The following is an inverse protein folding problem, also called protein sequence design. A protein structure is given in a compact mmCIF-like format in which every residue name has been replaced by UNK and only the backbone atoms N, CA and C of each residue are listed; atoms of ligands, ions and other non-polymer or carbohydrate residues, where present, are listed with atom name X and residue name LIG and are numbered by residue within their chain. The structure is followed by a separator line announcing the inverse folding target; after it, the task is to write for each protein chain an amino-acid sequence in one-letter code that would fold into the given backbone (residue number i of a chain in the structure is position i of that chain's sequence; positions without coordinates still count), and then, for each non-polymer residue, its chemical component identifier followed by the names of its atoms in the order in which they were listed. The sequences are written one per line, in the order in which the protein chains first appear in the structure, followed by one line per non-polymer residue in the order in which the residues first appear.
data_IF_508388669431
#
_entry.id   IF_508388669431
#
_cell.length_a   1.000
_cell.length_b   1.000
_cell.length_c   1.000
_cell.angle_alpha   90.00
_cell.angle_beta   90.00
_cell.angle_gamma   90.00
#
_symmetry.space_group_name_H-M   'P 1'
#
loop_
_entity.id
_entity.type
_entity.pdbx_description
1 polymer ?
#
# COMPACT_ATOMS: atom_id res chain seq x y z
N UNK A 1 18.09 38.41 10.00
CA UNK A 1 18.32 37.30 9.78
C UNK A 1 19.01 36.42 11.34
N UNK A 2 18.81 35.53 11.50
CA UNK A 2 18.12 34.08 10.99
C UNK A 2 18.27 32.89 12.71
N UNK A 3 16.82 32.60 13.23
CA UNK A 3 16.85 31.50 13.78
C UNK A 3 15.62 30.79 13.99
N UNK A 4 15.53 29.92 12.51
CA UNK A 4 14.42 28.81 12.48
C UNK A 4 14.50 28.48 14.03
N UNK A 5 13.44 27.89 14.44
CA UNK A 5 12.67 27.36 15.71
C UNK A 5 12.14 26.27 14.87
N UNK A 6 12.87 24.75 14.39
CA UNK A 6 12.44 23.51 14.07
C UNK A 6 11.09 23.30 14.90
N UNK A 7 9.84 23.68 14.39
CA UNK A 7 8.52 22.80 15.07
C UNK A 7 8.99 21.06 14.35
N UNK A 8 9.07 20.71 15.48
CA UNK A 8 9.12 19.06 15.03
C UNK A 8 7.51 18.86 14.83
N UNK A 9 7.05 19.14 13.60
CA UNK A 9 5.57 18.83 13.35
C UNK A 9 5.50 17.19 13.95
N UNK A 10 4.82 16.87 14.66
CA UNK A 10 4.91 15.74 15.13
C UNK A 10 3.14 15.17 14.47
N UNK A 11 3.69 14.88 13.44
CA UNK A 11 2.76 13.78 12.52
C UNK A 11 1.97 12.44 13.01
N UNK A 12 1.22 12.95 14.02
CA UNK A 12 0.66 11.61 14.99
C UNK A 12 -0.31 10.96 13.49
N UNK A 13 0.27 10.13 13.33
CA UNK A 13 -0.21 9.34 12.07
C UNK A 13 -1.49 8.39 13.57
N UNK A 14 -2.58 8.78 13.51
CA UNK A 14 -3.28 8.12 14.17
C UNK A 14 -3.66 6.29 13.36
N UNK A 15 -3.30 5.21 14.20
CA UNK A 15 -3.63 4.19 13.14
C UNK A 15 -5.37 4.37 12.25
N UNK A 16 -5.18 3.75 11.20
CA UNK A 16 -6.60 3.52 10.74
C UNK A 16 -7.53 2.60 11.35
N UNK A 17 -7.76 2.57 12.51
CA UNK A 17 -8.81 1.89 12.81
C UNK A 17 -10.11 1.48 12.31
N UNK A 18 -10.53 0.27 12.12
CA UNK A 18 -11.86 0.05 11.15
C UNK A 18 -12.70 0.37 11.94
N UNK A 19 -13.38 0.70 12.95
CA UNK A 19 -14.30 1.26 13.62
C UNK A 19 -14.30 1.54 15.17
N UNK A 20 -15.21 1.64 16.08
CA UNK A 20 -15.11 1.84 17.46
C UNK A 20 -14.71 0.64 18.63
N UNK A 21 -15.19 -1.00 17.71
CA UNK A 21 -14.92 -2.25 18.80
C UNK A 21 -13.48 -2.24 18.56
N UNK A 22 -12.87 -2.39 17.36
CA UNK A 22 -11.46 -2.28 16.62
C UNK A 22 -10.83 -1.14 17.86
N UNK A 23 -10.93 0.16 17.96
CA UNK A 23 -10.30 0.89 18.75
C UNK A 23 -10.17 0.16 20.46
N UNK A 24 -11.16 -0.08 20.90
CA UNK A 24 -11.56 -0.46 22.03
C UNK A 24 -10.33 -2.02 22.10
N UNK A 25 -10.58 -2.90 21.28
CA UNK A 25 -9.76 -4.18 21.18
C UNK A 25 -8.21 -3.57 21.12
N UNK A 26 -7.87 -2.71 20.86
CA UNK A 26 -6.42 -1.93 20.57
C UNK A 26 -6.08 -1.55 22.22
N UNK A 27 -7.27 -0.54 22.86
CA UNK A 27 -7.05 -0.47 23.88
C UNK A 27 -6.55 -1.50 24.72
N UNK A 28 -7.26 -2.42 24.97
CA UNK A 28 -7.36 -3.89 25.64
C UNK A 28 -6.17 -4.62 25.54
N UNK A 29 -5.76 -4.34 24.17
CA UNK A 29 -3.92 -5.79 24.20
C UNK A 29 -3.52 -4.63 24.39
N UNK A 30 -3.43 -3.30 24.18
CA UNK A 30 -2.38 -2.19 24.73
C UNK A 30 -2.09 -2.39 25.96
N UNK A 31 -3.20 -2.66 27.14
CA UNK A 31 -3.22 -2.81 28.45
C UNK A 31 -2.93 -4.70 29.09
N UNK A 32 -2.75 -5.19 27.77
CA UNK A 32 -2.20 -6.45 28.15
C UNK A 32 -3.17 -6.91 29.38
N UNK A 33 -4.64 -7.05 28.80
CA UNK A 33 -5.42 -7.01 29.59
C UNK A 33 -6.28 -8.63 28.36
N UNK A 34 -6.99 -9.61 29.59
CA UNK A 34 -7.90 -10.59 29.09
C UNK A 34 -9.15 -10.16 29.22
N UNK A 35 -9.67 -10.34 28.27
CA UNK A 35 -11.86 -9.52 27.78
C UNK A 35 -12.58 -10.35 29.34
N UNK A 36 -12.22 -11.44 29.64
CA UNK A 36 -12.90 -12.14 31.08
C UNK A 36 -12.34 -11.08 31.65
N UNK A 37 -11.67 -11.03 32.46
CA UNK A 37 -11.02 -10.25 33.99
C UNK A 37 -10.84 -8.46 33.58
N UNK A 38 -11.42 -8.09 32.38
CA UNK A 38 -11.31 -6.69 31.72
C UNK A 38 -11.99 -5.56 33.38
N UNK A 39 -11.58 -5.35 33.66
CA UNK A 39 -11.79 -3.62 33.91
C UNK A 39 -11.83 -2.69 32.90
N UNK A 40 -13.91 -2.60 32.55
CA UNK A 40 -13.82 -1.62 31.65
C UNK A 40 -13.89 -0.43 32.14
N UNK A 41 -14.41 0.27 33.08
CA UNK A 41 -13.98 1.74 33.53
C UNK A 41 -12.46 2.73 33.11
N UNK A 42 -11.58 1.94 33.16
CA UNK A 42 -10.48 2.52 32.54
C UNK A 42 -10.14 2.57 30.87
N UNK A 43 -10.47 1.57 30.57
CA UNK A 43 -10.49 1.44 28.84
C UNK A 43 -11.30 2.32 28.38
N UNK A 44 -12.66 2.46 29.06
CA UNK A 44 -13.80 3.73 28.61
C UNK A 44 -13.26 5.51 28.82
N UNK A 45 -12.55 5.44 29.82
CA UNK A 45 -11.62 6.77 30.07
C UNK A 45 -10.63 6.90 28.98
N UNK A 46 -10.13 5.69 28.48
CA UNK A 46 -8.87 6.06 27.36
C UNK A 46 -9.16 6.41 26.25
N UNK A 47 -10.56 5.58 25.82
CA UNK A 47 -11.14 6.11 24.65
C UNK A 47 -11.66 7.81 24.53
N UNK A 48 -12.49 7.54 25.71
CA UNK A 48 -13.01 9.45 25.23
C UNK A 48 -11.60 9.83 25.16
N UNK A 49 -10.89 10.19 25.70
CA UNK A 49 -8.94 10.67 25.84
C UNK A 49 -9.00 10.88 24.38
N UNK A 50 -8.67 9.17 23.65
CA UNK A 50 -8.69 9.20 22.30
C UNK A 50 -9.69 9.90 21.23
N UNK A 51 -10.41 9.95 21.68
CA UNK A 51 -11.57 10.80 20.80
C UNK A 51 -11.72 12.38 20.67
N UNK A 52 -11.61 12.67 21.97
CA UNK A 52 -11.39 14.12 22.13
C UNK A 52 -10.33 14.40 22.06
N UNK A 53 -8.70 14.01 21.28
CA UNK A 53 -7.80 14.41 20.70
C UNK A 53 -7.73 14.28 19.27
N UNK A 54 -8.71 12.85 18.90
CA UNK A 54 -8.76 13.11 17.17
C UNK A 54 -10.09 14.25 16.96
N UNK A 55 -10.52 14.21 17.74
CA UNK A 55 -11.95 15.32 17.31
C UNK A 55 -11.07 17.00 17.61
N UNK A 56 -9.82 17.27 17.98
CA UNK A 56 -9.14 18.53 17.91
C UNK A 56 -8.60 18.29 16.20
N UNK A 57 -8.41 17.30 15.99
CA UNK A 57 -7.44 17.19 14.67
C UNK A 57 -8.06 17.12 13.04
N UNK A 58 -9.61 16.34 13.41
CA UNK A 58 -10.43 15.91 12.64
C UNK A 58 -12.07 15.47 13.19
N UNK A 59 -13.15 16.55 12.75
CA UNK A 59 -13.99 16.25 13.23
C UNK A 59 -15.07 15.20 12.57
N UNK A 60 -14.41 15.08 11.14
CA UNK A 60 -15.17 14.45 10.16
C UNK A 60 -15.17 12.65 10.76
N UNK A 61 -13.56 12.40 10.85
CA UNK A 61 -13.24 11.17 11.28
C UNK A 61 -13.66 10.58 12.70
N UNK A 62 -13.83 12.01 13.45
CA UNK A 62 -14.30 11.51 15.26
C UNK A 62 -16.16 11.44 15.13
N UNK A 63 -16.59 11.98 14.04
CA UNK A 63 -18.24 11.43 14.10
C UNK A 63 -18.79 10.31 14.21
N UNK A 64 -18.04 8.83 13.35
CA UNK A 64 -17.72 7.48 13.43
C UNK A 64 -18.02 7.33 15.42
N UNK A 65 -17.17 7.87 15.92
CA UNK A 65 -17.13 6.57 16.50
C UNK A 65 -18.21 7.54 18.36
N UNK A 66 -18.81 8.49 17.98
CA UNK A 66 -19.55 9.58 19.13
C UNK A 66 -20.91 8.47 19.72
N UNK A 67 -21.27 7.69 18.76
CA UNK A 67 -22.06 7.11 19.05
C UNK A 67 -21.63 6.02 20.26
N UNK A 68 -20.58 5.43 20.16
CA UNK A 68 -20.06 3.97 20.72
C UNK A 68 -19.31 5.15 22.35
N UNK A 69 -19.05 6.74 22.17
CA UNK A 69 -18.51 7.03 22.80
C UNK A 69 -19.95 7.39 24.12
N UNK A 70 -20.99 7.93 23.76
CA UNK A 70 -21.77 7.79 24.03
C UNK A 70 -22.46 6.74 24.80
N UNK A 71 -22.80 5.68 24.51
CA UNK A 71 -23.33 4.37 24.97
C UNK A 71 -22.29 3.90 26.23
N UNK A 72 -20.69 4.34 25.99
CA UNK A 72 -19.78 3.98 26.88
C UNK A 72 -19.99 5.08 28.05
N UNK A 73 -20.09 5.90 27.44
CA UNK A 73 -20.40 7.20 28.94
C UNK A 73 -21.50 6.55 29.95
N UNK A 74 -22.43 6.75 29.19
CA UNK A 74 -23.82 6.31 29.48
C UNK A 74 -23.24 4.88 30.89
N UNK A 75 -23.41 3.32 30.16
CA UNK A 75 -22.72 2.42 30.82
C UNK A 75 -21.25 2.78 32.16
N UNK A 76 -20.88 3.66 31.84
CA UNK A 76 -19.78 3.74 33.01
C UNK A 76 -20.43 5.00 34.14
N UNK A 77 -21.24 5.62 33.95
CA UNK A 77 -22.41 6.38 34.63
C UNK A 77 -23.46 5.47 35.40
N UNK A 78 -24.08 4.74 34.65
CA UNK A 78 -25.20 3.16 35.43
C UNK A 78 -23.94 2.56 36.12
N UNK A 79 -23.08 1.89 35.73
CA UNK A 79 -22.07 1.16 36.76
C UNK A 79 -21.64 1.76 37.84
N UNK A 80 -21.29 3.11 38.01
CA UNK A 80 -20.67 4.01 39.14
C UNK A 80 -22.27 3.99 40.07
N UNK A 81 -23.45 3.88 39.76
CA UNK A 81 -25.11 4.18 40.36
C UNK A 81 -25.02 2.60 40.95
N UNK A 82 -25.15 1.93 40.39
CA UNK A 82 -25.41 0.31 40.69
C UNK A 82 -24.63 0.00 41.53
N UNK A 83 -23.14 0.37 41.88
CA UNK A 83 -22.45 0.01 43.11
C UNK A 83 -22.64 0.41 44.62
N UNK A 84 -23.42 1.70 44.56
CA UNK A 84 -23.43 2.35 45.45
C UNK A 84 -24.98 2.22 46.12
N UNK A 85 -25.72 1.41 45.15
CA UNK A 85 -27.45 1.50 45.98
C UNK A 85 -27.17 -0.19 46.14
N UNK A 86 -27.05 0.05 47.73
CA UNK A 86 -26.86 -1.47 48.56
C UNK A 86 -28.30 -2.46 48.33
N UNK A 87 -29.16 -2.48 47.11
CA UNK A 87 -30.19 -2.67 47.11
C UNK A 87 -30.75 -4.15 46.41
N UNK A 88 -31.08 -5.38 46.68
CA UNK A 88 -30.81 -6.57 46.52
C UNK A 88 -32.05 -6.95 44.99
N UNK A 89 -31.81 -6.11 44.27
CA UNK A 89 -32.61 -6.62 42.82
C UNK A 89 -31.67 -7.17 41.76
N UNK A 90 -31.42 -8.15 42.21
CA UNK A 90 -30.68 -8.86 41.13
C UNK A 90 -31.08 -9.55 40.66
N UNK A 91 -31.51 -8.61 38.94
CA UNK A 91 -31.94 -9.12 37.91
C UNK A 91 -31.80 -8.23 37.09
N UNK A 92 -30.90 -7.37 37.06
CA UNK A 92 -30.24 -6.14 36.44
C UNK A 92 -29.13 -6.69 35.78
N UNK A 93 -29.08 -7.13 34.35
CA UNK A 93 -28.38 -7.56 33.47
C UNK A 93 -27.10 -6.54 33.29
N UNK A 94 -25.86 -7.07 34.17
CA UNK A 94 -24.83 -6.13 34.08
C UNK A 94 -24.62 -5.57 32.49
N UNK A 95 -24.48 -4.63 32.52
CA UNK A 95 -24.83 -3.64 31.16
C UNK A 95 -23.41 -3.74 30.40
N UNK A 96 -22.03 -3.96 31.26
CA UNK A 96 -20.58 -4.34 30.98
C UNK A 96 -21.09 -5.39 30.47
N UNK A 97 -21.52 -6.80 30.70
CA UNK A 97 -21.34 -7.66 30.34
C UNK A 97 -21.89 -7.95 28.91
N UNK A 98 -22.87 -6.95 28.29
CA UNK A 98 -22.99 -7.34 26.91
C UNK A 98 -21.72 -6.29 25.66
N UNK A 99 -21.15 -5.69 26.77
CA UNK A 99 -20.43 -4.94 26.21
C UNK A 99 -19.37 -6.05 25.76
N UNK A 100 -18.62 -6.30 26.58
CA UNK A 100 -17.71 -7.65 26.71
C UNK A 100 -18.34 -8.91 25.64
N UNK A 101 -19.43 -9.27 25.60
CA UNK A 101 -20.03 -9.99 24.23
C UNK A 101 -19.69 -9.57 23.06
N UNK A 102 -19.81 -8.23 22.97
CA UNK A 102 -19.81 -7.78 21.72
C UNK A 102 -18.45 -7.10 20.85
N UNK A 103 -17.69 -7.46 22.03
CA UNK A 103 -16.25 -7.41 22.00
C UNK A 103 -15.31 -8.69 21.80
N UNK A 104 -15.71 -10.16 22.32
CA UNK A 104 -15.29 -10.85 22.13
C UNK A 104 -15.78 -11.76 20.50
N UNK A 105 -17.47 -11.17 20.44
CA UNK A 105 -17.67 -11.64 18.98
C UNK A 105 -16.63 -10.73 18.05
N UNK A 106 -16.61 -9.39 18.28
CA UNK A 106 -16.20 -8.95 17.05
C UNK A 106 -14.49 -9.62 16.96
N UNK A 107 -13.89 -9.83 18.37
CA UNK A 107 -12.44 -10.20 17.96
C UNK A 107 -12.51 -11.43 17.52
N UNK A 108 -13.27 -12.71 18.16
CA UNK A 108 -13.83 -13.99 16.76
C UNK A 108 -13.56 -13.76 15.56
N UNK A 109 -14.44 -12.92 14.54
CA UNK A 109 -14.55 -12.45 13.52
C UNK A 109 -13.02 -11.79 13.04
N UNK A 110 -12.72 -11.01 13.78
CA UNK A 110 -10.91 -10.36 13.54
C UNK A 110 -10.06 -11.45 13.38
N UNK A 111 -10.14 -12.61 14.18
CA UNK A 111 -9.62 -13.40 14.02
C UNK A 111 -9.59 -14.62 12.91
N UNK A 112 -11.20 -14.81 12.98
CA UNK A 112 -11.30 -15.96 11.40
C UNK A 112 -11.04 -14.81 10.10
N UNK A 113 -11.18 -13.35 10.22
CA UNK A 113 -10.99 -12.98 8.85
C UNK A 113 -9.49 -12.73 8.04
N UNK A 114 -8.47 -12.26 9.50
CA UNK A 114 -7.06 -13.11 9.28
C UNK A 114 -6.58 -14.40 8.64
N UNK A 115 -7.20 -15.18 9.50
CA UNK A 115 -7.07 -16.50 9.50
C UNK A 115 -7.61 -16.86 7.64
N UNK A 116 -8.67 -15.96 7.45
CA UNK A 116 -8.98 -16.21 5.95
C UNK A 116 -8.17 -15.75 4.54
N UNK A 117 -7.54 -14.57 5.49
CA UNK A 117 -6.36 -13.66 4.76
C UNK A 117 -5.15 -14.45 4.64
N UNK A 118 -4.88 -15.27 5.56
CA UNK A 118 -3.48 -15.81 5.22
C UNK A 118 -3.42 -17.46 4.56
N UNK A 119 -4.80 -17.60 3.96
CA UNK A 119 -5.03 -18.55 3.01
C UNK A 119 -4.47 -18.37 1.97
N UNK A 120 -3.90 -19.34 1.36
CA UNK A 120 -3.02 -19.29 0.31
C UNK A 120 -4.74 -19.70 -0.91
N UNK A 121 -4.72 -17.90 -1.44
CA UNK A 121 -5.99 -18.09 -2.15
C UNK A 121 -5.39 -18.42 -4.14
N UNK A 122 -6.24 -19.11 -4.43
CA UNK A 122 -6.19 -19.35 -5.60
C UNK A 122 -6.19 -18.49 -6.42
N UNK A 123 -6.11 -18.34 -7.84
CA UNK A 123 -5.32 -16.56 -8.53
C UNK A 123 -4.31 -15.59 -7.74
N UNK A 124 -4.28 -15.54 -6.41
CA UNK A 124 -3.43 -14.86 -5.77
C UNK A 124 -1.98 -14.90 -5.40
N UNK A 125 -1.95 -16.89 -5.46
CA UNK A 125 -0.27 -17.23 -5.11
C UNK A 125 -0.23 -18.65 -6.32
N UNK A 126 -1.04 -18.90 -6.35
CA UNK A 126 -1.18 -20.31 -7.37
C UNK A 126 -2.30 -19.57 -8.57
N UNK A 127 -1.56 -19.96 -10.00
CA UNK A 127 -2.75 -19.53 -11.02
C UNK A 127 -3.23 -20.90 -11.68
N UNK A 128 -4.01 -21.06 -11.22
CA UNK A 128 -4.51 -22.56 -12.20
C UNK A 128 -3.87 -22.08 -13.53
N UNK A 129 -3.73 -23.41 -14.45
CA UNK A 129 -3.30 -23.56 -15.78
C UNK A 129 -4.77 -23.47 -16.47
N UNK A 130 -4.56 -22.66 -17.26
CA UNK A 130 -6.21 -22.01 -17.96
C UNK A 130 -6.58 -23.70 -18.62
N UNK A 131 -7.92 -24.01 -17.98
CA UNK A 131 -8.74 -24.95 -18.91
C UNK A 131 -8.74 -24.13 -20.46
N UNK A 132 -7.31 -25.09 -21.38
CA UNK A 132 -8.09 -24.43 -22.79
C UNK A 132 -9.52 -25.14 -23.15
N UNK A 133 -10.11 -23.94 -23.34
CA UNK A 133 -11.88 -24.45 -23.42
C UNK A 133 -11.99 -25.39 -25.01
N UNK A 134 -11.98 -26.62 -24.19
CA UNK A 134 -12.29 -27.79 -25.58
C UNK A 134 -13.96 -28.33 -25.04
N UNK A 135 -14.63 -27.01 -25.71
CA UNK A 135 -15.82 -26.85 -25.66
C UNK A 135 -16.55 -25.56 -26.68
N UNK A 136 -16.66 -26.41 -27.71
CA UNK A 136 -17.56 -25.29 -28.41
C UNK A 136 -18.62 -25.63 -27.98
N UNK A 137 -19.54 -24.34 -26.68
CA UNK A 137 -20.45 -24.14 -26.34
C UNK A 137 -21.99 -24.01 -27.25
N UNK A 138 -22.39 -24.91 -27.37
CA UNK A 138 -23.43 -24.20 -28.07
C UNK A 138 -24.58 -23.23 -27.33
N UNK A 139 -24.09 -22.12 -27.88
CA UNK A 139 -24.58 -21.14 -26.81
C UNK A 139 -26.26 -20.77 -28.02
N UNK A 140 -26.50 -21.09 -29.11
CA UNK A 140 -28.13 -20.95 -29.19
C UNK A 140 -29.27 -21.07 -28.72
N UNK A 141 -29.07 -21.65 -27.09
CA UNK A 141 -29.97 -21.82 -26.55
C UNK A 141 -30.00 -20.70 -24.75
N UNK A 142 -28.64 -20.16 -24.97
CA UNK A 142 -28.68 -18.89 -23.78
C UNK A 142 -29.82 -17.62 -23.85
N UNK A 143 -30.30 -17.91 -22.63
CA UNK A 143 -31.19 -16.72 -22.43
C UNK A 143 -30.54 -15.14 -22.07
N UNK A 144 -30.96 -14.42 -22.85
CA UNK A 144 -30.53 -12.85 -22.65
C UNK A 144 -30.26 -12.57 -21.37
N UNK A 145 -30.79 -13.17 -20.40
CA UNK A 145 -30.86 -12.63 -18.89
C UNK A 145 -29.44 -13.34 -18.54
N UNK A 146 -29.11 -14.40 -19.36
CA UNK A 146 -27.54 -15.54 -18.60
C UNK A 146 -26.14 -14.56 -19.03
N UNK A 147 -26.74 -14.06 -20.13
CA UNK A 147 -25.79 -13.18 -21.02
C UNK A 147 -25.27 -11.54 -20.34
N UNK A 148 -26.20 -11.01 -19.76
CA UNK A 148 -26.54 -9.81 -19.13
C UNK A 148 -26.02 -10.07 -17.45
N UNK A 149 -26.10 -11.03 -16.48
CA UNK A 149 -26.09 -11.66 -15.27
C UNK A 149 -24.33 -12.11 -15.88
N UNK A 150 -23.90 -12.66 -16.99
CA UNK A 150 -22.59 -12.82 -17.29
C UNK A 150 -21.95 -11.55 -17.48
N UNK A 151 -22.15 -10.65 -18.19
CA UNK A 151 -21.51 -9.77 -17.97
C UNK A 151 -21.48 -8.68 -17.00
N UNK A 152 -22.38 -8.45 -16.61
CA UNK A 152 -22.71 -8.01 -14.88
C UNK A 152 -21.56 -8.26 -13.80
N UNK A 153 -21.38 -9.63 -13.58
CA UNK A 153 -20.20 -10.64 -13.26
C UNK A 153 -18.47 -10.13 -13.58
N UNK A 154 -18.39 -10.14 -14.44
CA UNK A 154 -17.48 -9.67 -15.41
C UNK A 154 -16.97 -8.25 -14.75
N UNK A 155 -17.90 -7.27 -15.35
CA UNK A 155 -18.14 -6.02 -14.72
C UNK A 155 -17.48 -5.73 -13.50
N UNK A 156 -18.15 -6.49 -12.45
CA UNK A 156 -18.16 -6.69 -10.87
C UNK A 156 -16.91 -6.87 -10.48
N UNK A 157 -16.68 -8.68 -11.06
CA UNK A 157 -15.08 -8.24 -11.17
C UNK A 157 -13.60 -7.96 -11.02
N UNK A 158 -13.69 -7.13 -12.05
CA UNK A 158 -13.25 -5.51 -12.76
C UNK A 158 -13.04 -4.73 -12.13
N UNK A 159 -13.90 -4.37 -11.46
CA UNK A 159 -14.08 -3.18 -11.03
C UNK A 159 -12.65 -3.19 -9.68
N UNK A 160 -12.68 -4.13 -8.85
CA UNK A 160 -11.68 -4.32 -7.61
C UNK A 160 -9.84 -4.65 -8.40
N UNK A 161 -9.87 -4.32 -9.70
CA UNK A 161 -8.56 -5.01 -10.32
C UNK A 161 -8.56 -3.76 -11.17
N UNK A 162 -8.68 -2.86 -10.80
CA UNK A 162 -7.73 -1.20 -10.75
C UNK A 162 -7.22 -0.97 -9.46
N UNK A 163 -6.37 -2.09 -9.72
CA UNK A 163 -4.77 -1.60 -9.07
C UNK A 163 -4.62 -0.20 -10.11
N UNK A 164 -4.55 1.17 -9.45
CA UNK A 164 -4.32 2.09 -10.21
C UNK A 164 -2.50 1.48 -9.87
N UNK A 165 -1.89 1.29 -10.27
CA UNK A 165 -0.60 1.27 -10.85
C UNK A 165 -0.43 2.91 -11.23
N UNK A 166 -0.11 3.69 -9.94
CA UNK A 166 0.92 4.87 -10.38
C UNK A 166 1.90 4.52 -11.19
N UNK A 167 2.03 4.18 -12.46
CA UNK A 167 3.15 4.11 -13.36
C UNK A 167 3.63 5.70 -12.89
N UNK A 168 4.60 5.39 -12.12
CA UNK A 168 5.66 6.49 -12.71
C UNK A 168 6.25 6.52 -13.85
N UNK A 169 5.39 7.48 -14.68
CA UNK A 169 5.89 7.69 -16.25
C UNK A 169 7.09 8.61 -16.53
N UNK A 170 8.05 7.55 -16.40
CA UNK A 170 9.63 8.48 -16.46
C UNK A 170 9.20 8.54 -18.41
N UNK A 171 8.87 10.07 -18.28
CA UNK A 171 8.92 10.23 -20.13
C UNK A 171 10.60 10.60 -20.31
N UNK A 172 10.47 10.08 -21.33
CA UNK A 172 11.69 9.19 -22.01
C UNK A 172 12.90 10.42 -22.51
N UNK A 173 11.83 11.20 -22.96
CA UNK A 173 12.46 12.40 -22.73
C UNK A 173 13.41 13.59 -21.86
N UNK A 174 12.55 13.55 -20.62
CA UNK A 174 13.21 14.14 -19.55
C UNK A 174 14.51 13.05 -19.26
N UNK A 175 14.46 12.02 -19.14
CA UNK A 175 15.59 10.96 -19.06
C UNK A 175 16.84 11.28 -19.70
N UNK A 176 16.27 11.66 -20.99
CA UNK A 176 17.34 11.70 -22.59
C UNK A 176 18.25 12.86 -21.97
N UNK A 177 17.39 14.17 -21.64
CA UNK A 177 17.71 15.41 -21.09
C UNK A 177 18.83 15.54 -19.67
N UNK A 178 18.28 14.63 -18.97
CA UNK A 178 19.36 13.96 -17.67
C UNK A 178 21.03 13.49 -18.22
N UNK A 179 20.53 12.55 -19.12
CA UNK A 179 21.79 11.58 -19.87
C UNK A 179 22.28 12.52 -20.49
N UNK A 180 22.12 13.61 -21.12
CA UNK A 180 22.71 14.31 -21.80
C UNK A 180 23.61 15.91 -20.95
N UNK A 181 22.89 16.04 -20.00
CA UNK A 181 23.19 16.95 -18.79
C UNK A 181 24.21 16.34 -17.94
N UNK A 182 24.19 15.17 -17.89
CA UNK A 182 25.68 14.18 -17.33
C UNK A 182 26.08 14.32 -18.00
N UNK A 183 26.21 13.93 -19.29
CA UNK A 183 27.57 13.88 -20.29
C UNK A 183 27.85 15.01 -20.67
N UNK A 184 27.54 16.34 -20.54
CA UNK A 184 28.14 17.79 -20.57
C UNK A 184 29.53 17.85 -19.51
N UNK A 185 29.45 17.49 -18.07
CA UNK A 185 29.74 17.68 -17.27
C UNK A 185 30.58 16.36 -17.04
N UNK A 186 30.25 15.15 -17.31
CA UNK A 186 31.73 13.72 -17.66
C UNK A 186 31.69 13.15 -18.62
N UNK A 187 32.53 13.18 -19.21
CA UNK A 187 33.27 12.51 -20.44
C UNK A 187 32.45 11.21 -20.26
N UNK A 188 32.30 10.15 -19.58
CA UNK A 188 32.00 9.07 -19.36
C UNK A 188 30.84 8.74 -17.95
N UNK A 189 29.68 8.24 -18.40
CA UNK A 189 28.79 8.11 -17.37
C UNK A 189 28.13 6.58 -16.99
N UNK A 190 27.99 5.98 -16.26
CA UNK A 190 27.27 4.52 -15.92
C UNK A 190 25.93 5.14 -16.17
N UNK A 191 25.18 3.82 -16.80
CA UNK A 191 23.59 3.15 -16.79
C UNK A 191 22.70 3.18 -15.14
N UNK A 192 23.52 3.54 -14.21
CA UNK A 192 23.13 2.94 -12.74
C UNK A 192 23.33 4.53 -12.16
N UNK A 193 24.28 5.38 -12.50
CA UNK A 193 24.61 6.39 -11.86
C UNK A 193 23.70 7.60 -12.23
N UNK A 194 23.03 7.19 -13.40
CA UNK A 194 21.77 8.31 -13.89
C UNK A 194 20.40 7.99 -13.00
N UNK A 195 20.32 6.58 -12.63
CA UNK A 195 18.90 6.37 -11.57
C UNK A 195 18.65 7.05 -10.69
N UNK A 196 18.21 7.83 -10.24
CA UNK A 196 17.46 8.27 -8.78
C UNK A 196 17.02 7.47 -7.55
N UNK A 197 16.35 6.86 -7.89
CA UNK A 197 15.32 6.18 -7.29
C UNK A 197 15.73 4.66 -7.10
N UNK A 198 16.55 3.99 -8.41
CA UNK A 198 17.28 2.83 -8.75
C UNK A 198 15.44 1.53 -8.49
N UNK A 199 14.60 1.97 -9.11
CA UNK A 199 13.30 1.31 -8.95
C UNK A 199 13.53 0.60 -10.92
N UNK A 200 12.95 -0.13 -10.41
CA UNK A 200 12.98 -0.98 -11.64
C UNK A 200 12.80 -0.83 -13.13
N UNK A 201 11.50 0.24 -13.34
CA UNK A 201 11.07 1.03 -14.54
C UNK A 201 11.49 1.93 -14.78
N UNK A 202 12.64 3.20 -13.78
CA UNK A 202 13.66 3.92 -14.14
C UNK A 202 14.32 3.21 -14.68
N UNK A 203 14.70 2.48 -14.33
CA UNK A 203 16.23 1.79 -15.10
C UNK A 203 15.97 1.25 -16.75
N UNK A 204 14.87 0.86 -16.62
CA UNK A 204 14.46 0.73 -18.29
C UNK A 204 14.17 1.76 -18.52
N UNK A 205 13.52 2.62 -17.75
CA UNK A 205 13.44 4.08 -18.69
C UNK A 205 14.39 4.59 -19.60
N UNK A 206 15.62 4.57 -18.39
CA UNK A 206 16.98 5.21 -18.69
C UNK A 206 17.80 4.14 -19.61
N UNK A 207 17.60 3.05 -20.07
CA UNK A 207 18.13 2.22 -20.98
C UNK A 207 17.65 1.87 -22.34
N UNK A 208 16.47 2.68 -22.28
CA UNK A 208 15.57 2.81 -23.36
C UNK A 208 15.76 4.33 -23.86
N UNK A 209 16.17 4.80 -23.18
CA UNK A 209 16.63 6.59 -23.12
C UNK A 209 17.72 6.75 -24.17
N UNK A 210 18.90 5.53 -23.58
CA UNK A 210 20.20 5.31 -24.08
C UNK A 210 20.48 4.55 -25.20
N UNK A 211 19.52 3.90 -25.52
CA UNK A 211 19.23 2.90 -26.68
C UNK A 211 18.41 3.75 -28.19
N UNK A 212 17.93 5.24 -27.09
CA UNK A 212 17.12 5.68 -28.32
C UNK A 212 18.30 7.10 -28.64
N UNK A 213 19.21 7.75 -27.52
CA UNK A 213 20.50 8.66 -28.02
C UNK A 213 21.40 7.61 -28.62
N UNK A 214 21.97 6.62 -28.52
CA UNK A 214 22.98 5.25 -29.47
C UNK A 214 21.87 5.52 -30.92
N UNK A 215 21.19 5.16 -31.17
CA UNK A 215 19.88 5.25 -32.45
C UNK A 215 20.23 6.75 -32.82
N UNK A 216 20.33 7.36 -32.30
CA UNK A 216 20.53 9.16 -32.95
C UNK A 216 21.83 9.79 -33.06
N UNK A 217 22.80 8.85 -33.11
CA UNK A 217 23.88 9.04 -32.91
C UNK A 217 24.65 10.00 -32.05
N UNK A 218 24.07 10.53 -31.01
CA UNK A 218 24.51 11.42 -30.16
C UNK A 218 25.53 10.35 -28.75
N UNK A 219 25.25 9.34 -28.27
CA UNK A 219 25.78 8.54 -27.00
C UNK A 219 26.19 7.40 -28.12
N UNK A 220 27.15 6.81 -28.20
CA UNK A 220 27.69 5.31 -27.39
C UNK A 220 27.57 4.90 -26.21
N UNK A 221 27.36 3.81 -26.83
CA UNK A 221 26.98 2.66 -25.23
C UNK A 221 28.64 1.48 -25.22
N UNK A 222 29.16 1.75 -24.76
CA UNK A 222 30.31 0.83 -24.12
C UNK A 222 30.03 -0.48 -23.10
N UNK A 223 30.09 -1.41 -23.48
CA UNK A 223 30.27 -3.06 -22.22
C UNK A 223 31.43 -3.35 -22.31
N UNK A 224 32.20 -3.83 -21.29
CA UNK A 224 33.78 -4.52 -21.32
C UNK A 224 33.43 -5.91 -21.53
N UNK A 225 32.47 -6.53 -20.57
CA UNK A 225 32.01 -7.79 -20.32
C UNK A 225 30.62 -8.60 -20.34
N UNK A 226 30.17 -9.12 -20.41
CA UNK A 226 28.67 -9.70 -20.67
C UNK A 226 28.46 -9.75 -19.74
N UNK A 227 27.52 -9.20 -19.65
CA UNK A 227 26.69 -8.84 -17.96
C UNK A 227 27.38 -7.51 -17.21
N UNK A 228 28.00 -6.92 -17.55
CA UNK A 228 29.10 -5.84 -17.07
C UNK A 228 28.53 -4.60 -17.08
N UNK A 229 29.11 -3.66 -16.17
CA UNK A 229 28.22 -2.19 -16.56
C UNK A 229 28.13 -1.37 -17.44
N UNK A 230 27.42 -0.95 -18.31
CA UNK A 230 26.79 -0.58 -20.09
C UNK A 230 27.65 1.44 -18.99
N UNK A 231 28.60 1.77 -20.17
CA UNK A 231 28.90 3.19 -19.95
C UNK A 231 28.22 4.16 -21.61
N UNK A 232 27.89 5.34 -21.18
CA UNK A 232 27.43 6.11 -22.13
C UNK A 232 28.84 6.83 -22.21
N UNK A 233 29.02 7.26 -23.52
CA UNK A 233 30.26 8.13 -24.02
C UNK A 233 29.54 9.23 -24.88
N UNK A 234 29.40 10.45 -24.74
CA UNK A 234 29.19 11.23 -26.65
C UNK A 234 29.84 10.70 -27.23
N UNK A 235 29.29 10.92 -28.11
CA UNK A 235 29.41 10.65 -29.74
C UNK A 235 30.02 11.96 -30.09
N UNK A 236 31.76 12.59 -30.42
CA UNK A 236 32.42 13.74 -30.79
C UNK A 236 32.08 13.38 -32.87
N UNK A 237 32.01 14.58 -33.30
CA UNK A 237 32.00 14.69 -34.71
C UNK A 237 33.76 15.18 -34.92
N UNK A 238 34.21 14.53 -34.81
CA UNK A 238 35.90 13.83 -35.26
C UNK A 238 36.12 12.65 -35.55
N UNK A 239 35.71 11.59 -36.07
CA UNK A 239 36.92 10.67 -36.19
C UNK A 239 36.59 9.92 -37.67
N UNK A 240 36.56 10.50 -38.73
CA UNK A 240 36.60 10.09 -39.96
C UNK A 240 38.44 10.02 -40.44
N UNK A 241 38.54 8.48 -40.78
CA UNK A 241 39.75 7.74 -41.21
C UNK A 241 40.74 7.85 -40.68
N UNK A 242 41.21 6.96 -40.00
CA UNK A 242 42.26 6.02 -40.07
C UNK A 242 42.21 4.72 -39.78
N UNK A 243 42.05 3.55 -39.84
CA UNK A 243 42.85 2.47 -40.48
C UNK A 243 42.94 1.57 -41.86
N UNK A 244 43.87 2.00 -42.77
CA UNK A 244 44.36 1.55 -43.60
C UNK A 244 44.89 0.37 -43.08
N UNK A 245 44.39 -0.74 -44.55
CA UNK A 245 44.90 -2.30 -44.58
C UNK A 245 46.09 -2.24 -44.17
N UNK A 246 46.94 -3.03 -43.62
CA UNK A 246 48.11 -4.16 -44.44
C UNK A 246 48.51 -4.17 -43.08
N UNK A 247 49.81 -5.86 -43.22
CA UNK A 247 49.18 -6.90 -43.53
C UNK A 247 49.72 -8.31 -42.80
N UNK A 248 49.74 -9.30 -42.90
CA UNK A 248 50.32 -10.62 -42.18
C UNK A 248 51.53 -10.30 -41.64
N UNK A 249 51.73 -11.07 -40.21
CA UNK A 249 52.90 -12.13 -39.96
C UNK A 249 52.73 -12.49 -38.29
N UNK A 250 51.40 -13.58 -38.18
CA UNK A 250 52.70 -14.84 -37.65
C UNK A 250 53.23 -15.03 -36.38
N UNK A 251 53.34 -15.43 -35.46
CA UNK A 251 53.25 -17.55 -35.17
C UNK A 251 52.13 -18.04 -34.37
#
# INVERSE_FOLDING_TARGET
MSSLQAGTEFVLRLPRFEGPLDLLLYLIEKNRLSIEELELCPIIDQYLEYINAVRRLNIELAAEFLDMASYLLWLKSSSLISINSGTEDSELVNPMAELKEMLAAYRGIKIAARNLNERQLLYRERFPKGRTPKVEADVSKMDIMAILKAIASIRERTKHYVVSIKRDRYHIREIMGRINSMLQKKKKVSLVEVAETRVKSEIIAIFLAALELSKASIVRLVQKSIYGTIYMVRRSESFTSQNKRDPLRYK
#
